data_IF_059974062175
#
_entry.id   IF_059974062175
#
_cell.length_a   1.000
_cell.length_b   1.000
_cell.length_c   1.000
_cell.angle_alpha   90.00
_cell.angle_beta   90.00
_cell.angle_gamma   90.00
#
_symmetry.space_group_name_H-M   'P 1'
#
loop_
_entity.id
_entity.type
_entity.pdbx_description
1 polymer ?
#
# COMPACT_ATOMS: atom_id res chain seq x y z
N UNK A 1 20.66 2.54 5.87
CA UNK A 1 20.41 3.27 6.84
C UNK A 1 19.46 2.33 7.65
N UNK A 2 19.71 2.47 9.27
CA UNK A 2 18.98 1.76 10.07
C UNK A 2 17.82 2.77 10.49
N UNK A 3 16.17 2.22 10.17
CA UNK A 3 15.59 3.88 10.67
C UNK A 3 14.91 3.46 12.06
N UNK A 4 14.59 4.29 12.69
CA UNK A 4 13.83 4.03 14.10
C UNK A 4 12.57 4.95 14.11
N UNK A 5 11.77 3.88 15.02
CA UNK A 5 10.33 4.59 15.11
C UNK A 5 10.28 6.50 14.77
N UNK A 6 9.23 7.03 14.26
CA UNK A 6 9.13 8.51 14.81
C UNK A 6 7.70 8.38 15.09
N UNK A 7 7.32 7.31 15.69
CA UNK A 7 6.36 7.26 16.47
C UNK A 7 5.30 6.14 16.44
N UNK A 8 4.03 6.51 17.36
CA UNK A 8 3.35 5.58 17.28
C UNK A 8 2.32 4.93 15.58
N UNK A 9 2.23 6.08 15.13
CA UNK A 9 1.68 6.31 14.03
C UNK A 9 2.92 5.32 12.98
N UNK A 10 4.03 5.79 12.90
CA UNK A 10 5.03 5.19 11.91
C UNK A 10 5.83 4.47 12.46
N UNK A 11 5.55 3.25 12.85
CA UNK A 11 6.91 2.51 13.58
C UNK A 11 7.83 1.89 13.16
N UNK A 12 8.07 1.79 11.54
CA UNK A 12 8.83 1.70 10.80
C UNK A 12 10.06 2.66 10.60
N UNK A 13 9.31 3.92 10.97
CA UNK A 13 10.33 5.09 10.84
C UNK A 13 10.91 6.08 9.38
N UNK A 14 10.20 5.39 8.33
CA UNK A 14 10.15 5.83 7.07
C UNK A 14 8.87 5.99 6.21
N UNK A 15 8.77 6.44 5.55
CA UNK A 15 8.10 7.14 4.43
C UNK A 15 8.47 7.14 3.01
N UNK A 16 8.41 5.98 2.00
CA UNK A 16 8.79 6.07 0.91
C UNK A 16 7.36 6.60 -0.11
N UNK A 17 7.98 7.62 -1.06
CA UNK A 17 7.17 8.15 -2.05
C UNK A 17 7.25 7.39 -3.34
N UNK A 18 6.36 6.90 -3.80
CA UNK A 18 6.83 6.60 -5.55
C UNK A 18 6.23 6.85 -6.54
N UNK A 19 6.72 7.24 -7.65
CA UNK A 19 6.07 8.03 -9.16
C UNK A 19 5.89 6.47 -9.36
N UNK A 20 4.91 6.04 -10.09
CA UNK A 20 4.31 5.69 -10.97
C UNK A 20 4.05 6.25 -12.34
N UNK A 21 5.15 6.13 -13.15
CA UNK A 21 4.63 5.92 -14.28
C UNK A 21 4.21 4.90 -15.34
N UNK A 22 3.59 5.40 -17.18
CA UNK A 22 3.30 3.77 -17.42
C UNK A 22 3.93 2.79 -17.86
N UNK A 23 5.32 3.00 -17.53
CA UNK A 23 6.53 2.36 -17.92
C UNK A 23 7.06 1.54 -16.24
N UNK A 24 7.34 2.19 -15.66
CA UNK A 24 8.02 2.29 -14.15
C UNK A 24 7.92 2.73 -12.98
N UNK A 25 8.37 2.04 -11.58
CA UNK A 25 7.85 2.51 -10.70
C UNK A 25 9.18 3.14 -10.33
N UNK A 26 9.11 3.74 -9.72
CA UNK A 26 10.25 5.06 -9.57
C UNK A 26 10.17 5.55 -7.66
N UNK A 27 11.47 4.96 -6.67
CA UNK A 27 11.24 6.04 -5.59
C UNK A 27 11.84 7.02 -5.94
N UNK A 28 10.98 8.08 -5.68
CA UNK A 28 11.35 9.71 -5.75
C UNK A 28 11.90 10.01 -4.65
N UNK A 29 10.81 10.19 -3.29
CA UNK A 29 11.32 10.86 -1.89
C UNK A 29 11.15 9.75 -0.86
N UNK A 30 12.41 10.00 -0.13
CA UNK A 30 12.88 9.47 0.92
C UNK A 30 12.49 10.28 2.14
N UNK A 31 11.75 9.70 3.25
CA UNK A 31 11.96 10.58 4.88
C UNK A 31 12.06 9.47 5.60
N UNK A 32 13.18 9.52 6.15
CA UNK A 32 13.70 8.36 7.42
C UNK A 32 14.22 9.35 8.50
N UNK A 33 13.39 8.69 9.88
CA UNK A 33 14.33 8.89 11.40
C UNK A 33 15.36 7.89 11.30
N UNK A 34 16.13 8.46 11.51
CA UNK A 34 17.49 7.16 12.09
C UNK A 34 18.60 7.86 12.83
N UNK A 35 19.43 7.70 13.49
CA UNK A 35 20.67 8.36 14.08
C UNK A 35 21.56 9.41 13.35
N UNK A 36 22.14 8.59 12.00
CA UNK A 36 22.94 8.52 10.74
C UNK A 36 21.93 8.19 9.50
N UNK A 37 22.23 9.67 8.65
CA UNK A 37 22.14 9.09 6.82
C UNK A 37 23.26 9.32 6.17
N UNK A 38 23.33 8.65 4.95
CA UNK A 38 24.19 8.96 4.25
C UNK A 38 23.42 9.16 2.63
N UNK A 39 24.63 9.35 1.96
CA UNK A 39 24.31 9.11 0.51
C UNK A 39 23.87 8.41 -0.31
N UNK A 40 22.20 8.57 -1.39
CA UNK A 40 22.20 7.82 -1.59
C UNK A 40 21.79 8.11 -3.00
N UNK A 41 22.09 7.31 -4.16
CA UNK A 41 22.26 7.89 -5.95
C UNK A 41 22.48 9.01 -6.08
N UNK A 42 23.76 9.24 -5.28
CA UNK A 42 24.33 10.43 -5.18
C UNK A 42 23.73 11.58 -5.03
N UNK A 43 22.75 11.50 -4.32
CA UNK A 43 21.81 12.42 -3.26
C UNK A 43 22.14 12.50 -1.71
N UNK A 44 22.27 13.39 -1.24
CA UNK A 44 22.42 13.95 0.15
C UNK A 44 21.32 13.98 0.38
N UNK A 45 20.98 13.60 1.86
CA UNK A 45 19.30 14.38 2.62
C UNK A 45 19.98 15.09 3.15
N UNK A 46 18.71 16.42 2.69
CA UNK A 46 17.88 17.41 3.15
C UNK A 46 17.75 17.00 5.11
N UNK A 47 18.55 18.27 5.96
CA UNK A 47 16.96 18.04 7.13
C UNK A 47 16.26 18.15 6.65
N UNK A 48 15.26 17.12 7.94
CA UNK A 48 14.02 16.95 8.29
C UNK A 48 12.98 17.74 8.81
N UNK A 49 12.02 17.01 9.13
CA UNK A 49 10.93 17.81 10.18
C UNK A 49 11.12 17.04 11.42
N UNK A 50 10.34 16.78 12.32
CA UNK A 50 10.30 16.58 13.88
C UNK A 50 9.87 14.92 14.00
N UNK A 51 9.45 14.30 12.60
CA UNK A 51 8.91 12.90 12.86
C UNK A 51 10.24 12.46 11.89
N UNK A 52 10.73 13.28 10.99
CA UNK A 52 11.77 11.99 10.02
C UNK A 52 12.83 13.99 9.86
N UNK A 53 13.86 12.77 10.58
CA UNK A 53 15.31 13.70 10.71
C UNK A 53 15.63 14.12 9.09
N UNK A 54 15.84 13.22 9.06
CA UNK A 54 16.39 13.42 6.98
C UNK A 54 15.14 12.84 5.52
N UNK A 55 15.41 13.80 5.22
CA UNK A 55 14.73 13.72 3.95
C UNK A 55 15.23 13.81 2.38
N UNK A 56 15.31 12.60 1.72
CA UNK A 56 16.03 12.70 0.31
C UNK A 56 14.74 13.37 -0.86
N UNK A 57 15.03 13.53 -1.59
CA UNK A 57 13.68 14.07 -2.62
C UNK A 57 14.81 13.52 -4.14
N UNK A 58 14.01 13.59 -5.14
CA UNK A 58 14.61 13.50 -6.25
C UNK A 58 15.54 12.22 -6.57
N UNK A 59 14.78 11.18 -5.57
CA UNK A 59 15.67 10.17 -6.16
C UNK A 59 16.07 9.26 -6.69
N UNK A 60 15.51 9.66 -7.63
CA UNK A 60 14.89 8.77 -9.18
C UNK A 60 15.16 7.74 -9.30
N UNK A 61 15.42 6.64 -8.07
CA UNK A 61 15.88 5.30 -7.92
C UNK A 61 14.84 4.15 -8.51
N UNK A 62 15.12 3.81 -9.37
CA UNK A 62 14.46 2.55 -10.06
C UNK A 62 13.76 1.61 -9.01
N UNK A 63 12.53 1.04 -8.43
CA UNK A 63 12.68 0.30 -7.80
C UNK A 63 12.81 -1.31 -8.36
N UNK A 64 12.76 -2.33 -7.52
CA UNK A 64 13.20 -3.26 -7.83
C UNK A 64 12.11 -4.41 -7.16
N UNK A 65 10.87 -3.83 -7.47
CA UNK A 65 9.68 -4.52 -6.79
C UNK A 65 9.15 -5.32 -8.00
N UNK A 66 8.73 -6.47 -7.56
CA UNK A 66 7.64 -7.58 -8.25
C UNK A 66 6.67 -7.96 -7.69
N UNK A 67 5.43 -7.84 -7.91
CA UNK A 67 4.09 -7.86 -7.06
C UNK A 67 2.95 -6.96 -8.05
N UNK A 68 1.71 -7.35 -7.63
CA UNK A 68 0.93 -5.97 -7.69
C UNK A 68 0.52 -4.88 -6.53
N UNK A 69 0.02 -3.72 -7.14
CA UNK A 69 -0.42 -2.93 -6.81
C UNK A 69 -1.46 -2.12 -6.98
N UNK A 70 -2.44 -2.40 -5.94
CA UNK A 70 -3.93 -1.91 -5.97
C UNK A 70 -3.86 -0.99 -5.89
N UNK A 71 -4.60 0.29 -6.67
CA UNK A 71 -4.71 2.19 -6.43
C UNK A 71 -6.42 2.04 -6.12
N UNK A 72 -6.35 2.53 -4.94
CA UNK A 72 -8.19 1.79 -4.69
C UNK A 72 -8.37 4.09 -4.48
N UNK A 73 -9.59 4.53 -4.84
CA UNK A 73 -10.52 5.83 -5.15
C UNK A 73 -11.53 6.03 -4.34
N UNK A 74 -12.20 6.82 -3.91
CA UNK A 74 -13.70 6.80 -4.08
C UNK A 74 -14.23 5.59 -2.94
N UNK A 75 -13.35 5.98 -1.65
CA UNK A 75 -13.94 5.11 -0.80
C UNK A 75 -15.93 4.93 0.10
N UNK A 76 -16.17 4.18 0.00
CA UNK A 76 -17.62 4.01 0.51
C UNK A 76 -17.40 4.03 1.47
N UNK A 77 -17.73 5.10 2.40
CA UNK A 77 -17.51 5.07 3.77
C UNK A 77 -18.68 4.12 4.69
N UNK A 78 -20.16 4.05 4.03
CA UNK A 78 -20.55 3.00 4.56
C UNK A 78 -20.45 1.07 4.95
N UNK A 79 -19.35 0.74 3.87
CA UNK A 79 -19.15 -0.05 4.14
C UNK A 79 -17.55 -0.69 4.64
N UNK A 80 -17.04 0.58 5.41
CA UNK A 80 -15.94 0.61 6.32
C UNK A 80 -15.92 -0.46 7.34
N UNK A 81 -15.00 -1.38 7.48
CA UNK A 81 -14.74 -2.63 8.82
C UNK A 81 -13.22 -2.30 9.45
N UNK A 82 -13.43 -1.94 10.41
CA UNK A 82 -12.16 -1.77 11.82
C UNK A 82 -11.53 -2.78 11.51
N UNK A 83 -11.37 -3.53 11.10
CA UNK A 83 -10.38 -4.89 10.75
C UNK A 83 -9.65 -4.85 9.53
N UNK A 84 -8.46 -4.96 9.58
CA UNK A 84 -6.98 -5.42 8.53
C UNK A 84 -7.00 -4.38 7.44
N UNK A 85 -6.72 -4.46 6.43
CA UNK A 85 -6.68 -3.74 4.83
C UNK A 85 -8.32 -3.45 4.46
N UNK A 86 -8.68 -2.44 4.01
CA UNK A 86 -10.02 -2.42 3.06
C UNK A 86 -10.24 -3.12 2.01
N UNK A 87 -11.21 -3.52 1.81
CA UNK A 87 -11.57 -4.51 0.89
C UNK A 87 -11.91 -3.98 -0.35
N UNK A 88 -11.17 -4.35 -1.62
CA UNK A 88 -10.79 -3.37 -2.79
C UNK A 88 -12.35 -3.13 -3.36
N UNK A 89 -13.43 -4.10 -3.10
CA UNK A 89 -15.08 -3.80 -3.23
C UNK A 89 -15.33 -2.66 -2.31
N UNK A 90 -14.69 -1.94 -1.47
CA UNK A 90 -15.16 -0.53 -0.40
C UNK A 90 -14.82 0.40 -1.30
N UNK A 91 -14.33 0.45 -2.82
CA UNK A 91 -13.75 1.44 -3.21
C UNK A 91 -14.82 1.62 -4.99
N UNK A 92 -15.44 2.86 -5.06
CA UNK A 92 -15.53 2.78 -6.52
C UNK A 92 -14.50 2.56 -7.83
N UNK A 93 -13.75 3.10 -7.84
CA UNK A 93 -12.29 3.45 -8.08
C UNK A 93 -11.47 2.23 -8.25
N UNK A 94 -10.81 1.10 -8.86
CA UNK A 94 -10.01 0.12 -8.42
C UNK A 94 -8.99 -0.16 -9.79
N UNK A 95 -8.09 -0.32 -9.67
CA UNK A 95 -6.85 -0.11 -10.51
C UNK A 95 -6.08 -1.07 -10.52
N UNK A 96 -5.86 -2.22 -10.63
CA UNK A 96 -4.30 -3.31 -10.48
C UNK A 96 -3.37 -2.90 -11.11
N UNK A 97 -1.98 -2.83 -11.04
CA UNK A 97 -0.94 -2.45 -11.46
C UNK A 97 0.46 -4.06 -11.02
N UNK A 98 0.39 -4.15 -12.33
CA UNK A 98 1.44 -5.77 -12.29
C UNK A 98 2.71 -4.93 -12.53
N UNK A 99 3.76 -5.30 -11.38
CA UNK A 99 5.05 -4.79 -11.98
C UNK A 99 5.86 -5.82 -11.67
N UNK A 100 6.86 -6.07 -12.42
CA UNK A 100 8.16 -6.69 -12.49
C UNK A 100 9.41 -6.55 -12.61
N UNK A 101 10.46 -6.57 -11.72
CA UNK A 101 11.54 -5.59 -11.99
C UNK A 101 11.30 -4.27 -11.86
N UNK A 102 10.12 -3.26 -11.07
CA UNK A 102 10.14 -2.28 -11.13
C UNK A 102 9.05 -1.91 -12.77
N UNK A 103 9.17 -2.50 -13.40
CA UNK A 103 8.76 -2.31 -14.91
C UNK A 103 7.49 -2.35 -14.40
N UNK A 104 6.53 -1.64 -14.95
CA UNK A 104 5.01 -1.72 -14.97
C UNK A 104 4.71 -2.56 -16.16
N UNK A 105 4.20 -4.07 -16.09
CA UNK A 105 3.70 -5.20 -17.15
C UNK A 105 2.23 -5.19 -17.68
N UNK A 106 1.40 -4.63 -16.83
CA UNK A 106 -0.19 -4.22 -17.35
C UNK A 106 -0.89 -3.41 -16.04
N UNK A 107 -1.77 -3.09 -16.66
CA UNK A 107 -2.65 -2.01 -15.73
C UNK A 107 -4.17 -2.39 -16.50
N UNK A 108 -5.13 -2.90 -14.96
CA UNK A 108 -6.43 -3.35 -15.39
C UNK A 108 -7.32 -2.83 -14.26
N UNK A 109 -8.30 -1.98 -14.95
CA UNK A 109 -9.33 -1.02 -14.21
C UNK A 109 -10.31 -2.57 -14.06
N UNK A 110 -10.35 -2.36 -12.53
CA UNK A 110 -11.57 -3.36 -11.90
C UNK A 110 -12.79 -2.81 -11.31
N UNK A 111 -13.00 -2.00 -11.79
CA UNK A 111 -13.63 -0.97 -11.00
C UNK A 111 -15.35 -1.46 -11.47
N UNK A 112 -15.63 -2.07 -12.59
CA UNK A 112 -16.53 -2.58 -12.88
C UNK A 112 -17.11 -4.05 -12.22
N UNK A 113 -16.16 -5.03 -11.64
CA UNK A 113 -15.98 -6.19 -11.20
C UNK A 113 -16.70 -5.66 -9.87
N UNK A 114 -15.71 -4.66 -9.34
CA UNK A 114 -15.84 -3.98 -7.81
C UNK A 114 -17.69 -3.94 -7.85
N UNK A 115 -18.10 -3.01 -8.39
CA UNK A 115 -19.19 -2.64 -8.65
C UNK A 115 -20.39 -4.31 -8.46
N UNK A 116 -19.83 -4.94 -9.72
CA UNK A 116 -20.81 -6.28 -9.74
C UNK A 116 -20.37 -7.16 -8.61
N UNK A 117 -19.22 -7.17 -7.78
CA UNK A 117 -19.12 -7.83 -6.36
C UNK A 117 -19.79 -7.29 -5.38
N UNK A 118 -19.98 -5.91 -5.24
CA UNK A 118 -20.66 -4.83 -4.04
C UNK A 118 -22.59 -5.38 -4.66
N UNK A 119 -22.54 -5.41 -5.82
CA UNK A 119 -24.47 -5.88 -5.74
C UNK A 119 -24.68 -7.09 -6.00
N UNK A 120 -23.79 -7.98 -5.51
CA UNK A 120 -24.16 -9.39 -5.35
C UNK A 120 -24.09 -9.46 -3.95
N UNK A 121 -23.19 -8.82 -3.43
CA UNK A 121 -22.85 -9.03 -1.81
C UNK A 121 -21.97 -7.91 -1.56
N UNK A 122 -22.33 -7.02 -0.59
CA UNK A 122 -21.46 -5.52 -0.71
C UNK A 122 -20.93 -6.20 1.14
N UNK A 123 -21.27 -7.07 1.99
CA UNK A 123 -20.78 -7.60 3.06
C UNK A 123 -19.29 -8.46 2.43
N UNK A 124 -19.76 -9.28 1.55
CA UNK A 124 -19.00 -10.29 1.10
C UNK A 124 -17.02 -9.89 1.92
N UNK A 125 -17.12 -10.84 2.75
CA UNK A 125 -15.72 -10.79 3.60
C UNK A 125 -15.49 -9.74 4.69
N UNK A 126 -16.79 -8.83 4.69
CA UNK A 126 -16.64 -7.89 5.99
C UNK A 126 -16.86 -8.31 7.40
N UNK A 127 -16.83 -9.66 7.40
CA UNK A 127 -17.09 -10.61 8.84
C UNK A 127 -16.67 -12.13 8.56
N UNK A 128 -15.99 -12.93 9.79
CA UNK A 128 -16.18 -14.08 9.33
C UNK A 128 -17.81 -15.23 8.96
N UNK A 129 -17.45 -16.07 8.32
CA UNK A 129 -19.01 -16.67 7.50
C UNK A 129 -19.17 -17.64 8.89
N UNK A 130 -19.03 -17.55 10.26
CA UNK A 130 -19.40 -18.28 11.29
C UNK A 130 -19.27 -17.52 12.00
N UNK A 131 -19.21 -18.03 14.15
CA UNK A 131 -18.42 -17.25 15.14
C UNK A 131 -17.94 -19.03 15.28
N UNK A 132 -17.62 -20.05 14.58
CA UNK A 132 -16.75 -20.95 14.79
C UNK A 132 -15.01 -20.31 15.09
N UNK A 133 -14.19 -20.65 15.80
CA UNK A 133 -12.48 -20.52 16.21
C UNK A 133 -12.29 -20.18 14.64
N UNK A 134 -12.26 -21.41 14.05
CA UNK A 134 -11.82 -21.44 12.51
C UNK A 134 -12.07 -20.30 12.02
N UNK A 135 -13.00 -20.10 11.69
CA UNK A 135 -13.24 -19.07 10.47
C UNK A 135 -13.29 -17.50 10.88
N UNK A 136 -13.14 -17.38 12.27
CA UNK A 136 -12.65 -16.20 12.81
C UNK A 136 -10.99 -16.19 12.43
N UNK A 137 -10.38 -16.67 12.55
CA UNK A 137 -8.74 -17.15 12.70
C UNK A 137 -8.38 -16.69 10.66
N UNK A 138 -9.14 -17.65 10.08
CA UNK A 138 -8.67 -17.66 8.97
C UNK A 138 -9.47 -16.49 8.10
N UNK A 139 -10.54 -15.80 8.64
CA UNK A 139 -11.30 -14.15 8.43
C UNK A 139 -10.18 -13.17 8.48
N UNK A 140 -9.52 -13.34 10.25
CA UNK A 140 -8.44 -12.10 10.41
C UNK A 140 -7.19 -12.69 9.68
N UNK A 141 -6.65 -13.71 9.16
CA UNK A 141 -5.52 -14.00 8.50
C UNK A 141 -5.59 -13.32 6.87
N UNK A 142 -7.11 -13.03 6.49
CA UNK A 142 -7.49 -13.00 5.20
C UNK A 142 -7.40 -11.38 5.30
N UNK A 143 -7.75 -10.55 6.05
CA UNK A 143 -7.82 -9.08 6.15
C UNK A 143 -7.26 -8.78 6.39
N UNK A 144 -5.87 -9.03 6.84
CA UNK A 144 -4.62 -8.44 6.95
C UNK A 144 -3.69 -9.04 5.88
N UNK A 145 -4.18 -9.86 4.85
CA UNK A 145 -3.05 -10.35 3.65
C UNK A 145 -3.15 -9.16 2.66
N UNK A 146 -2.14 -9.05 1.97
CA UNK A 146 -1.80 -8.34 0.82
C UNK A 146 -2.30 -8.90 -0.15
N UNK A 147 -2.39 -10.11 -0.58
CA UNK A 147 -2.47 -11.10 -1.38
C UNK A 147 -4.09 -11.13 -1.68
N UNK A 148 -4.21 -10.90 -2.82
CA UNK A 148 -5.95 -10.56 -2.82
C UNK A 148 -6.94 -11.64 -3.96
N UNK A 149 -7.67 -12.51 -3.72
CA UNK A 149 -8.54 -13.10 -5.10
C UNK A 149 -9.86 -12.87 -4.59
N UNK A 150 -10.98 -12.08 -6.02
CA UNK A 150 -12.05 -11.73 -6.08
C UNK A 150 -12.73 -12.63 -5.79
#
# INVERSE_FOLDING_TARGET
IISISSGTACWRGYIMKYLLTQNHLILDEMRVNAKQSKEINDIEPQTGDSLFKYHYKKLNLRSKFTGNILLAKDFIQSMYVHMGFQRPITFKTVIEIKVNDGNVISQMDLSRKMEELRSQDSNRGAQPPSNSQKDIEEWVKQTFSLDYDF
#
